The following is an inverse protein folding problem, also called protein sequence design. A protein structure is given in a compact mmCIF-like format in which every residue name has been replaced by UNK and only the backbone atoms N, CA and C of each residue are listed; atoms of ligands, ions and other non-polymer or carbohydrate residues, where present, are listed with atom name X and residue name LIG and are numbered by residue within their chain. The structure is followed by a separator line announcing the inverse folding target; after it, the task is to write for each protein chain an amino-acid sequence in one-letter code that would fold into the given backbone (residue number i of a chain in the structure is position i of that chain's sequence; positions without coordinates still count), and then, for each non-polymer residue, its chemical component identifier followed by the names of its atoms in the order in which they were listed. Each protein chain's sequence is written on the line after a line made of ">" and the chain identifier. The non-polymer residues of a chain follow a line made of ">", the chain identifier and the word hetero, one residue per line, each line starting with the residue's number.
data_IF_426020235675
#
_entry.id   IF_426020235675
#
_cell.length_a   1.000
_cell.length_b   1.000
_cell.length_c   1.000
_cell.angle_alpha   90.00
_cell.angle_beta   90.00
_cell.angle_gamma   90.00
#
_symmetry.space_group_name_H-M   'P 1'
#
loop_
_entity.id
_entity.type
_entity.pdbx_description
1 polymer ?
#
# COMPACT_ATOMS: atom_id res chain seq x y z
N UNK A 1 -1.06 11.68 -10.44
CA UNK A 1 -1.99 11.77 -9.45
C UNK A 1 -1.94 11.14 -8.63
N UNK A 2 -1.70 11.45 -7.28
CA UNK A 2 -1.59 10.41 -6.11
C UNK A 2 -3.23 10.17 -5.64
N UNK A 3 -3.80 9.34 -5.18
CA UNK A 3 -5.02 8.29 -5.40
C UNK A 3 -4.71 6.98 -3.83
N UNK A 4 -6.31 7.19 -3.16
CA UNK A 4 -6.04 6.01 -2.16
C UNK A 4 -6.86 4.81 -3.36
N UNK A 5 -5.74 3.35 -2.32
CA UNK A 5 -5.86 2.60 -3.64
C UNK A 5 -5.67 1.35 -2.24
N UNK A 6 -6.02 0.45 -2.70
CA UNK A 6 -6.43 -1.22 -2.02
C UNK A 6 -5.05 -1.89 -2.01
N UNK A 7 -4.29 -1.80 -0.76
CA UNK A 7 -2.83 -2.67 -0.84
C UNK A 7 -3.30 -4.50 -0.73
N UNK A 8 -2.16 -4.21 -2.40
CA UNK A 8 -2.88 -5.95 -2.38
C UNK A 8 -1.94 -7.16 -1.41
N UNK A 9 -1.50 -6.71 -0.83
CA UNK A 9 -0.80 -7.17 0.51
C UNK A 9 -1.48 -7.43 1.88
N UNK A 10 -1.90 -6.80 2.23
CA UNK A 10 -2.70 -6.58 3.44
C UNK A 10 -4.37 -6.08 3.08
N UNK A 11 -4.85 -6.04 2.24
CA UNK A 11 -6.10 -5.30 1.75
C UNK A 11 -6.83 -4.29 2.43
N UNK A 12 -5.42 -3.22 3.02
CA UNK A 12 -5.97 -2.28 3.93
C UNK A 12 -5.69 -0.95 2.57
N UNK A 13 -6.44 -0.11 2.96
CA UNK A 13 -6.36 1.69 2.44
C UNK A 13 -4.94 1.79 2.55
N UNK A 14 -4.34 1.93 1.24
CA UNK A 14 -3.35 2.64 1.06
C UNK A 14 -2.89 4.01 -0.14
N UNK A 15 -2.16 4.46 -0.48
CA UNK A 15 -1.73 5.74 -1.47
C UNK A 15 -0.85 4.68 -2.32
N UNK A 16 -1.27 5.43 -4.05
CA UNK A 16 -0.83 5.02 -5.13
C UNK A 16 -0.50 6.40 -5.81
N UNK A 17 0.46 6.62 -6.27
CA UNK A 17 1.19 7.28 -6.80
C UNK A 17 2.72 7.74 -6.61
N UNK A 18 3.54 9.00 -6.76
CA UNK A 18 4.54 9.89 -6.46
C UNK A 18 5.11 10.22 -5.05
N UNK A 19 3.67 10.04 -3.64
CA UNK A 19 4.27 10.30 -2.69
C UNK A 19 4.30 11.85 -2.27
N UNK A 20 4.29 12.55 -3.11
CA UNK A 20 4.39 14.08 -2.90
C UNK A 20 3.19 14.34 -2.01
N UNK A 21 2.31 13.98 -2.44
CA UNK A 21 0.41 14.04 -2.13
C UNK A 21 -0.36 13.12 -1.29
N UNK A 22 0.64 12.30 -0.89
CA UNK A 22 0.37 11.48 0.98
C UNK A 22 -0.20 11.87 1.90
N UNK A 23 0.21 13.36 2.40
CA UNK A 23 -0.62 13.35 3.33
C UNK A 23 -1.88 13.85 3.02
N UNK A 24 -2.41 14.43 1.88
CA UNK A 24 -3.59 14.92 1.34
C UNK A 24 -4.98 13.88 1.60
N UNK A 25 -3.57 12.76 0.43
CA UNK A 25 -4.56 11.58 0.66
C UNK A 25 -5.33 10.88 1.58
N UNK A 26 -4.32 10.31 2.60
CA UNK A 26 -4.04 10.31 4.14
C UNK A 26 -5.33 11.10 4.93
N UNK A 27 -5.12 11.94 4.76
CA UNK A 27 -6.23 12.83 5.57
C UNK A 27 -7.56 12.81 5.21
N UNK A 28 -8.14 12.23 4.44
CA UNK A 28 -9.40 11.58 3.96
C UNK A 28 -9.61 10.32 4.26
N UNK A 29 -8.47 9.82 4.84
CA UNK A 29 -8.31 8.01 5.36
C UNK A 29 -8.25 8.24 6.36
N UNK A 30 -9.42 7.20 7.08
CA UNK A 30 -9.35 6.63 8.87
C UNK A 30 -8.05 5.74 8.54
N UNK A 31 -7.57 6.29 9.80
CA UNK A 31 -6.46 5.34 10.43
C UNK A 31 -5.98 4.07 10.77
N UNK A 32 -7.78 3.70 10.73
CA UNK A 32 -7.89 1.86 10.82
C UNK A 32 -7.37 1.27 9.93
N UNK A 33 -8.29 1.97 8.54
CA UNK A 33 -7.95 1.82 7.48
C UNK A 33 -6.80 1.63 6.76
N UNK A 34 -5.32 2.03 7.36
CA UNK A 34 -4.43 2.31 6.87
C UNK A 34 -3.18 1.10 6.68
N UNK A 35 -2.83 0.83 5.58
CA UNK A 35 -1.39 0.00 5.46
C UNK A 35 -0.82 -0.08 6.41
N UNK A 36 -0.69 -1.50 6.71
CA UNK A 36 0.06 -1.73 7.92
C UNK A 36 1.10 -2.86 8.03
N UNK A 37 1.52 -2.71 6.47
CA UNK A 37 2.60 -3.41 5.90
C UNK A 37 4.24 -2.53 6.07
N UNK A 38 4.84 -2.99 6.64
CA UNK A 38 6.22 -2.77 6.73
C UNK A 38 7.13 -1.96 5.56
N UNK A 39 7.68 -0.72 5.51
CA UNK A 39 8.69 -0.49 5.03
C UNK A 39 10.06 -1.09 4.37
N UNK A 40 9.66 -1.70 3.08
CA UNK A 40 10.78 -2.18 2.67
C UNK A 40 12.63 -1.72 2.82
N UNK A 41 11.90 -0.24 2.79
CA UNK A 41 13.25 0.60 2.54
C UNK A 41 13.10 1.75 4.04
N UNK A 42 14.58 2.06 4.57
CA UNK A 42 14.47 3.16 5.94
C UNK A 42 14.02 4.00 4.88
N UNK A 43 12.55 4.12 4.88
CA UNK A 43 12.09 5.58 4.41
C UNK A 43 11.01 6.23 5.66
N UNK A 44 10.17 7.57 5.23
CA UNK A 44 9.42 8.57 5.93
C UNK A 44 8.22 7.26 6.75
N UNK A 45 8.57 6.71 7.86
CA UNK A 45 7.61 5.66 8.54
C UNK A 45 6.06 6.34 9.27
N UNK A 46 5.98 7.80 8.76
CA UNK A 46 4.86 8.55 9.23
C UNK A 46 3.96 8.28 8.57
N UNK A 47 3.72 7.73 7.05
CA UNK A 47 2.37 7.02 6.53
C UNK A 47 3.20 5.95 5.85
N UNK A 48 1.80 4.81 5.70
CA UNK A 48 1.97 3.76 5.39
C UNK A 48 2.63 3.41 3.85
N UNK A 49 3.20 2.61 3.37
CA UNK A 49 4.09 2.71 1.96
C UNK A 49 3.05 2.40 1.48
N UNK A 50 3.78 2.86 -0.19
CA UNK A 50 2.79 3.10 -1.54
C UNK A 50 2.22 1.23 -1.73
N UNK A 51 1.15 1.27 -2.23
CA UNK A 51 -0.04 -0.22 -2.49
C UNK A 51 1.25 -0.91 -3.08
N UNK A 52 1.17 -2.08 -2.41
CA UNK A 52 2.08 -3.26 -3.27
C UNK A 52 3.65 -3.05 -3.23
N UNK A 53 4.07 -1.53 -2.51
CA UNK A 53 5.70 -1.69 -2.09
C UNK A 53 5.86 -1.79 -0.67
N UNK A 54 5.42 -2.30 -0.29
CA UNK A 54 5.72 -2.61 1.61
C UNK A 54 6.02 -3.99 1.49
N UNK A 55 6.42 -4.58 2.33
CA UNK A 55 6.59 -6.15 2.94
C UNK A 55 5.39 -6.24 3.75
N UNK A 56 4.16 -7.05 3.75
CA UNK A 56 3.59 -7.34 4.35
C UNK A 56 3.83 -8.52 4.57
N UNK A 57 4.04 -9.60 6.06
CA UNK A 57 4.73 -10.70 6.38
C UNK A 57 3.65 -11.35 5.46
N UNK A 58 4.29 -12.31 4.01
CA UNK A 58 3.29 -13.32 3.06
C UNK A 58 2.81 -14.28 3.88
N UNK A 59 1.33 -14.18 3.78
CA UNK A 59 0.88 -15.67 3.90
C UNK A 59 0.54 -16.01 2.12
N UNK A 60 1.29 -16.19 1.68
CA UNK A 60 1.34 -17.10 0.51
C UNK A 60 -0.08 -16.41 -0.48
N UNK A 61 0.29 -15.61 -1.51
CA UNK A 61 -0.23 -15.31 -2.57
C UNK A 61 0.54 -14.91 -3.84
N UNK A 62 1.55 -15.40 -4.09
CA UNK A 62 2.31 -14.82 -5.32
C UNK A 62 1.46 -16.06 -6.17
N UNK A 63 0.79 -16.23 -6.81
CA UNK A 63 -0.11 -16.72 -8.24
C UNK A 63 -0.54 -15.43 -8.48
N UNK A 64 0.25 -14.36 -9.24
CA UNK A 64 -0.06 -13.68 -10.58
C UNK A 64 0.45 -14.27 -11.73
N UNK A 65 -0.49 -14.67 -13.35
CA UNK A 65 -0.30 -14.82 -14.17
C UNK A 65 -0.10 -16.14 -14.64
N UNK A 66 -2.33 -15.54 -15.53
CA UNK A 66 -1.19 -16.23 -16.90
C UNK A 66 -1.85 -18.10 -17.20
N UNK A 67 -3.24 -18.63 -17.67
CA UNK A 67 -3.69 -19.43 -18.20
C UNK A 67 -4.42 -19.05 -19.21
N UNK A 68 -4.30 -18.09 -20.13
CA UNK A 68 -4.83 -17.97 -21.03
C UNK A 68 -5.26 -19.75 -21.63
N UNK A 69 -7.10 -19.77 -21.67
CA UNK A 69 -7.60 -21.41 -22.74
C UNK A 69 -8.12 -20.72 -24.05
#
# INVERSE_FOLDING_TARGET
>A
MCSTAICPLCQKKAWSGCGSHVADVMKTTQQDLWCTCRHAMEGDTRFPPRAGTGSARKSVSSESSMNFK
#
